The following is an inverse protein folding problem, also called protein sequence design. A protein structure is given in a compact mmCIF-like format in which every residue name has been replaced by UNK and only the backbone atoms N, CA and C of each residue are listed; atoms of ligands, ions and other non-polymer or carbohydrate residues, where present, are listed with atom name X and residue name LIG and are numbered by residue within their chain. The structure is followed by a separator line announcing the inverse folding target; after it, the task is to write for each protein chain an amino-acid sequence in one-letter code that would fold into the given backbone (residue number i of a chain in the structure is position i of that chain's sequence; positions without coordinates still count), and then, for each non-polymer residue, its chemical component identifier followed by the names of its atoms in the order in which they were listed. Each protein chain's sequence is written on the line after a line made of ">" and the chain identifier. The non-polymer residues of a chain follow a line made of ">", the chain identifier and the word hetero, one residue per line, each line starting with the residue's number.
data_IF_234514981351
#
_entry.id   IF_234514981351
#
_cell.length_a   1.000
_cell.length_b   1.000
_cell.length_c   1.000
_cell.angle_alpha   90.00
_cell.angle_beta   90.00
_cell.angle_gamma   90.00
#
_symmetry.space_group_name_H-M   'P 1'
#
loop_
_entity.id
_entity.type
_entity.pdbx_description
1 polymer ?
#
# COMPACT_ATOMS: atom_id res chain seq x y z
N UNK A 1 -0.92 15.39 -4.20
CA UNK A 1 -1.07 15.15 -5.68
C UNK A 1 -1.44 13.41 -5.32
N UNK A 2 -2.76 12.75 -5.09
CA UNK A 2 -2.87 11.46 -4.90
C UNK A 2 -2.43 10.79 -5.87
N UNK A 3 -1.51 10.16 -5.87
CA UNK A 3 -1.29 9.00 -6.77
C UNK A 3 -1.92 7.60 -6.55
N UNK A 4 -3.16 7.65 -7.61
CA UNK A 4 -3.75 6.28 -7.66
C UNK A 4 -3.20 4.96 -7.59
N UNK A 5 -3.86 3.88 -6.04
CA UNK A 5 -3.65 3.06 -5.77
C UNK A 5 -4.33 1.91 -6.67
N UNK A 6 -4.05 0.58 -6.77
CA UNK A 6 -4.65 -0.24 -7.38
C UNK A 6 -5.32 -1.62 -6.67
N UNK A 7 -6.38 -1.91 -7.28
CA UNK A 7 -7.22 -2.92 -6.44
C UNK A 7 -7.32 -4.51 -7.22
N UNK A 8 -7.26 -5.52 -6.55
CA UNK A 8 -7.11 -6.56 -7.44
C UNK A 8 -8.32 -7.44 -6.13
N UNK A 9 -8.49 -8.97 -6.80
CA UNK A 9 -9.11 -10.12 -6.41
C UNK A 9 -10.47 -10.02 -6.64
N UNK A 10 -11.56 -10.30 -5.41
CA UNK A 10 -12.73 -10.30 -5.58
C UNK A 10 -13.36 -9.34 -4.99
N UNK A 11 -14.60 -8.79 -5.23
CA UNK A 11 -15.75 -7.28 -4.32
C UNK A 11 -15.77 -7.89 -3.12
N UNK A 12 -15.30 -6.75 -2.38
CA UNK A 12 -14.57 -6.73 -0.55
C UNK A 12 -16.23 -7.49 0.00
N UNK A 13 -17.08 -7.13 -0.79
CA UNK A 13 -18.63 -7.63 0.08
C UNK A 13 -18.55 -9.45 -0.02
N UNK A 14 -17.91 -9.99 -1.11
CA UNK A 14 -17.71 -11.29 -1.06
C UNK A 14 -16.01 -11.84 -1.00
N UNK A 15 -15.66 -10.86 -0.31
CA UNK A 15 -14.67 -11.66 0.15
C UNK A 15 -14.10 -12.14 1.56
N UNK A 16 -13.79 -13.24 1.56
CA UNK A 16 -13.04 -14.13 3.00
C UNK A 16 -12.32 -13.22 3.95
N UNK A 17 -11.44 -12.14 3.21
CA UNK A 17 -10.78 -11.13 4.04
C UNK A 17 -10.14 -9.83 3.40
N UNK A 18 -9.89 -8.96 3.60
CA UNK A 18 -9.35 -7.69 3.17
C UNK A 18 -8.21 -7.37 3.15
N UNK A 19 -7.07 -7.33 2.15
CA UNK A 19 -5.54 -7.21 2.57
C UNK A 19 -5.13 -5.63 1.98
N UNK A 20 -4.83 -4.76 2.75
CA UNK A 20 -3.75 -3.66 1.99
C UNK A 20 -2.13 -4.27 1.98
N UNK A 21 -1.81 -3.92 0.85
CA UNK A 21 -0.56 -4.49 0.11
C UNK A 21 0.34 -3.37 0.24
N UNK A 22 1.17 -2.96 1.07
CA UNK A 22 2.18 -1.83 1.03
C UNK A 22 3.69 -1.79 0.22
N UNK A 23 3.87 -1.44 -0.32
CA UNK A 23 5.32 -1.89 -1.47
C UNK A 23 6.36 -0.83 0.02
N UNK A 24 7.67 -1.82 -0.82
CA UNK A 24 8.90 -1.08 0.22
C UNK A 24 9.70 0.41 -0.62
N UNK A 25 10.31 0.88 -0.36
CA UNK A 25 11.20 1.52 -0.63
C UNK A 25 11.69 1.79 -2.17
N UNK A 26 11.47 2.63 -3.34
CA UNK A 26 11.66 2.24 -4.75
C UNK A 26 10.86 1.17 -5.09
N UNK A 27 9.52 0.99 -4.34
CA UNK A 27 8.39 0.13 -5.18
C UNK A 27 7.66 0.50 -5.51
N UNK A 28 6.65 -0.40 -6.15
CA UNK A 28 5.37 0.13 -6.68
C UNK A 28 3.87 -0.80 -6.05
N UNK A 29 2.75 -0.12 -6.57
CA UNK A 29 1.22 -1.08 -6.29
C UNK A 29 1.53 -2.05 -7.62
N UNK A 30 1.86 -1.92 -8.34
CA UNK A 30 1.80 -2.75 -9.79
C UNK A 30 2.99 -4.31 -9.53
N UNK A 31 4.07 -3.86 -8.96
CA UNK A 31 5.31 -4.49 -8.47
C UNK A 31 4.84 -5.49 -7.41
N UNK A 32 4.20 -4.87 -6.34
CA UNK A 32 3.49 -6.02 -5.28
C UNK A 32 2.52 -6.81 -5.90
N UNK A 33 1.30 -6.13 -6.94
CA UNK A 33 0.08 -6.96 -7.84
C UNK A 33 0.87 -8.22 -8.29
N UNK A 34 2.09 -8.23 -9.28
CA UNK A 34 2.48 -9.17 -10.26
C UNK A 34 3.14 -9.63 -9.32
N UNK A 35 4.10 -9.74 -7.89
CA UNK A 35 5.35 -9.89 -7.51
C UNK A 35 4.72 -10.71 -6.30
N UNK A 36 3.41 -10.36 -5.30
CA UNK A 36 3.09 -10.95 -4.11
C UNK A 36 1.83 -11.67 -4.38
N UNK A 37 0.69 -10.49 -5.21
CA UNK A 37 -0.63 -10.86 -5.01
C UNK A 37 -0.97 -12.01 -6.27
N UNK A 38 -0.58 -12.05 -6.59
CA UNK A 38 -0.69 -13.23 -8.16
C UNK A 38 -0.22 -14.45 -7.58
N UNK A 39 1.18 -14.16 -6.70
CA UNK A 39 1.81 -15.22 -6.70
C UNK A 39 1.05 -16.42 -4.98
N UNK A 40 0.56 -15.35 -4.57
CA UNK A 40 -0.35 -15.59 -3.07
C UNK A 40 -1.69 -16.44 -3.48
N UNK A 41 -2.41 -16.24 -4.95
CA UNK A 41 -3.41 -17.07 -5.86
C UNK A 41 -4.52 -17.07 -4.65
N UNK A 42 -4.94 -16.18 -4.22
CA UNK A 42 -5.48 -16.38 -2.99
C UNK A 42 -7.27 -15.54 -3.78
N UNK A 43 -7.55 -16.80 -3.95
CA UNK A 43 -9.29 -15.88 -4.86
C UNK A 43 -10.19 -15.66 -3.98
N UNK A 44 -10.13 -15.60 -2.54
CA UNK A 44 -11.33 -14.96 -2.07
C UNK A 44 -11.17 -14.10 -0.72
N UNK A 45 -9.91 -13.08 -1.41
CA UNK A 45 -9.76 -11.69 -1.02
C UNK A 45 -9.33 -10.45 -1.93
N UNK A 46 -10.54 -9.74 -0.85
CA UNK A 46 -10.02 -8.25 -1.90
C UNK A 46 -8.70 -7.39 -1.28
N UNK A 47 -7.58 -6.85 -2.17
CA UNK A 47 -6.70 -5.90 -2.06
C UNK A 47 -6.78 -4.66 -2.30
N UNK A 48 -6.12 -4.04 -1.67
CA UNK A 48 -5.79 -2.64 -1.78
C UNK A 48 -4.36 -2.46 -2.25
N UNK A 49 -3.63 -1.73 -3.04
CA UNK A 49 -2.34 -1.86 -3.23
C UNK A 49 -2.38 0.42 -3.50
N UNK A 50 -1.96 0.61 -2.39
CA UNK A 50 -1.76 2.13 -2.52
C UNK A 50 -0.15 2.10 -2.96
N UNK A 51 0.00 3.07 -3.87
CA UNK A 51 0.98 3.88 -4.26
C UNK A 51 1.34 4.76 -3.70
N UNK A 52 2.62 4.91 -3.31
CA UNK A 52 3.66 5.85 -2.50
C UNK A 52 3.97 7.15 -3.41
N UNK A 53 3.92 8.55 -3.59
CA UNK A 53 4.43 9.84 -4.45
C UNK A 53 6.40 9.22 -4.76
N UNK A 54 6.59 9.46 -5.83
CA UNK A 54 8.02 9.00 -5.72
C UNK A 54 8.49 7.38 -5.48
N UNK A 55 7.48 6.52 -5.37
CA UNK A 55 8.10 5.14 -4.77
C UNK A 55 8.48 5.05 -3.31
N UNK A 56 7.98 6.26 -2.44
CA UNK A 56 9.01 6.60 -1.30
C UNK A 56 7.79 6.85 0.12
N UNK A 57 7.15 6.36 0.97
CA UNK A 57 6.61 6.82 1.94
C UNK A 57 7.15 7.92 2.89
N UNK A 58 8.37 7.89 3.03
CA UNK A 58 9.16 8.88 3.61
C UNK A 58 10.56 8.83 3.06
N UNK A 59 11.32 9.99 3.39
CA UNK A 59 12.47 10.49 2.92
C UNK A 59 13.26 9.51 3.78
N UNK A 60 13.42 9.71 5.02
CA UNK A 60 14.96 9.01 5.74
C UNK A 60 14.51 7.73 5.86
N UNK A 61 15.76 7.22 7.00
CA UNK A 61 15.65 5.72 7.26
C UNK A 61 14.50 5.75 8.40
N UNK A 62 14.36 3.99 9.19
CA UNK A 62 13.30 4.09 9.79
C UNK A 62 13.52 4.28 11.26
N UNK A 63 15.33 4.50 11.80
CA UNK A 63 15.84 4.18 12.81
C UNK A 63 16.29 6.07 13.22
N UNK A 64 15.94 6.89 12.09
CA UNK A 64 15.93 8.33 12.72
C UNK A 64 14.71 8.84 13.44
N UNK A 65 14.41 10.22 14.15
CA UNK A 65 13.63 10.54 14.70
C UNK A 65 12.54 10.39 13.89
N UNK A 66 11.30 10.05 14.42
CA UNK A 66 10.03 10.06 13.54
C UNK A 66 9.93 11.60 12.83
N UNK A 67 9.59 12.42 13.91
CA UNK A 67 10.09 14.00 13.23
C UNK A 67 10.66 14.31 12.06
N UNK A 68 11.79 13.50 11.90
CA UNK A 68 12.59 13.76 10.53
C UNK A 68 12.26 13.27 9.25
N UNK A 69 10.64 12.78 9.29
CA UNK A 69 10.26 11.67 8.03
C UNK A 69 8.47 12.33 8.19
N UNK A 70 8.13 13.02 9.09
CA UNK A 70 7.41 14.00 9.07
C UNK A 70 7.50 15.44 8.18
N UNK A 71 6.19 15.72 7.03
CA UNK A 71 5.46 15.43 7.23
C UNK A 71 4.70 14.28 6.35
N UNK A 72 5.65 13.70 5.49
CA UNK A 72 5.45 11.88 4.80
C UNK A 72 4.93 10.92 5.54
N UNK A 73 5.33 10.94 6.46
CA UNK A 73 5.37 9.70 7.59
C UNK A 73 3.80 9.79 7.52
N UNK A 74 3.27 10.77 7.92
CA UNK A 74 1.82 11.34 8.45
C UNK A 74 0.73 11.22 7.19
N UNK A 75 1.43 11.08 6.13
CA UNK A 75 0.29 11.10 4.97
C UNK A 75 0.01 9.88 4.17
N UNK A 76 1.74 9.40 4.79
CA UNK A 76 1.24 7.92 4.03
C UNK A 76 0.96 6.93 4.87
N UNK A 77 0.99 7.07 6.61
CA UNK A 77 -0.05 6.69 7.21
C UNK A 77 -1.81 6.61 7.20
N UNK A 78 -2.32 8.18 6.76
CA UNK A 78 -3.36 8.32 6.62
C UNK A 78 -3.72 7.86 4.97
N UNK A 79 -2.78 7.83 3.90
CA UNK A 79 -3.38 7.22 2.67
C UNK A 79 -3.68 5.40 2.70
N UNK A 80 -2.82 4.82 3.72
CA UNK A 80 -2.99 3.37 4.54
C UNK A 80 -4.41 3.32 4.97
N UNK A 81 -4.57 4.21 6.10
CA UNK A 81 -6.08 3.99 6.59
C UNK A 81 -6.84 4.70 6.17
N UNK A 82 -6.92 5.32 4.76
CA UNK A 82 -7.83 5.37 3.95
C UNK A 82 -8.55 3.98 3.27
N UNK A 83 -7.33 3.28 2.97
CA UNK A 83 -7.47 1.89 2.09
C UNK A 83 -8.26 0.60 3.34
N UNK A 84 -8.67 1.13 4.30
CA UNK A 84 -8.91 0.14 5.23
C UNK A 84 -10.28 0.23 5.84
N UNK A 85 -11.26 1.84 5.41
CA UNK A 85 -12.46 2.16 4.67
C UNK A 85 -13.23 1.76 4.11
#
# INVERSE_FOLDING_TARGET
>A
MTTAGLTAGVLPAQARAGAVVVHGRGGTASGMLAGLVEALSASDVAYRLPQAPGSSWWPQRFNVQRSENEPWLGEALATIDHELA
#
